data_IF_305796426698
#
_entry.id   IF_305796426698
#
_cell.length_a   1.000
_cell.length_b   1.000
_cell.length_c   1.000
_cell.angle_alpha   90.00
_cell.angle_beta   90.00
_cell.angle_gamma   90.00
#
_symmetry.space_group_name_H-M   'P 1'
#
loop_
_entity.id
_entity.type
_entity.pdbx_description
1 polymer ?
#
# COMPACT_ATOMS: atom_id res chain seq x y z
N UNK A 1 -12.74 -9.77 -82.93
CA UNK A 1 -12.73 -10.85 -81.87
C UNK A 1 -12.24 -10.16 -80.81
N UNK A 2 -13.07 -10.07 -79.69
CA UNK A 2 -13.43 -9.05 -78.90
C UNK A 2 -13.34 -10.08 -77.73
N UNK A 3 -12.41 -10.24 -76.49
CA UNK A 3 -11.74 -10.86 -75.11
C UNK A 3 -12.67 -9.66 -74.46
N UNK A 4 -13.66 -9.76 -73.84
CA UNK A 4 -13.69 -8.67 -72.42
C UNK A 4 -13.28 -10.09 -71.12
N UNK A 5 -12.54 -9.14 -70.74
CA UNK A 5 -12.53 -9.88 -69.38
C UNK A 5 -13.07 -9.07 -68.56
N UNK A 6 -14.17 -10.04 -68.01
CA UNK A 6 -15.21 -9.82 -66.52
C UNK A 6 -14.68 -9.58 -65.05
N UNK A 7 -13.73 -8.57 -64.29
CA UNK A 7 -13.18 -8.42 -63.14
C UNK A 7 -14.55 -8.70 -61.99
N UNK A 8 -14.86 -9.65 -61.43
CA UNK A 8 -15.53 -9.72 -60.25
C UNK A 8 -15.07 -9.59 -58.84
N UNK A 9 -15.38 -7.91 -58.62
CA UNK A 9 -14.95 -7.75 -57.39
C UNK A 9 -15.76 -8.55 -56.62
N UNK A 10 -14.74 -9.94 -55.48
CA UNK A 10 -15.74 -10.15 -54.73
C UNK A 10 -15.35 -9.57 -52.87
N UNK A 11 -16.42 -8.49 -52.58
CA UNK A 11 -15.75 -7.26 -51.60
C UNK A 11 -16.48 -8.42 -50.18
N UNK A 12 -15.37 -9.14 -49.65
CA UNK A 12 -15.60 -9.78 -48.22
C UNK A 12 -15.99 -8.76 -47.30
N UNK A 13 -16.83 -8.61 -46.49
CA UNK A 13 -17.35 -7.86 -45.92
C UNK A 13 -17.22 -8.50 -44.30
N UNK A 14 -15.59 -8.82 -43.96
CA UNK A 14 -15.14 -8.61 -42.58
C UNK A 14 -15.57 -8.12 -41.20
N UNK A 15 -17.14 -8.55 -41.29
CA UNK A 15 -18.38 -7.68 -40.26
C UNK A 15 -17.07 -8.36 -38.93
N UNK A 16 -16.30 -7.49 -38.35
CA UNK A 16 -15.48 -7.43 -37.07
C UNK A 16 -16.55 -7.51 -36.14
N UNK A 17 -16.92 -8.96 -35.76
CA UNK A 17 -17.73 -9.23 -34.16
C UNK A 17 -16.50 -8.43 -32.87
N UNK A 18 -16.54 -7.34 -32.55
CA UNK A 18 -16.14 -7.34 -31.44
C UNK A 18 -16.79 -8.10 -29.77
N UNK A 19 -16.22 -8.94 -30.29
CA UNK A 19 -16.41 -9.59 -28.97
C UNK A 19 -16.13 -8.99 -27.48
N UNK A 20 -16.88 -8.56 -26.97
CA UNK A 20 -16.95 -7.69 -25.90
C UNK A 20 -16.85 -8.67 -24.98
N UNK A 21 -15.85 -9.45 -24.67
CA UNK A 21 -15.45 -9.99 -23.23
C UNK A 21 -16.29 -9.17 -22.14
N UNK A 22 -17.08 -9.26 -21.53
CA UNK A 22 -17.51 -8.69 -20.17
C UNK A 22 -16.43 -9.68 -19.69
N UNK A 23 -15.39 -8.97 -19.16
CA UNK A 23 -15.04 -9.70 -17.94
C UNK A 23 -15.54 -8.74 -16.73
N UNK A 24 -16.38 -10.14 -16.34
CA UNK A 24 -16.82 -9.60 -14.58
C UNK A 24 -15.79 -9.59 -14.17
N UNK A 25 -15.48 -7.79 -14.27
CA UNK A 25 -14.27 -7.40 -13.56
C UNK A 25 -14.89 -7.70 -12.15
N UNK A 26 -13.40 -8.69 -11.05
CA UNK A 26 -13.17 -8.86 -9.91
C UNK A 26 -13.10 -7.70 -8.98
N UNK A 27 -14.07 -6.95 -8.37
CA UNK A 27 -13.57 -5.68 -7.51
C UNK A 27 -13.06 -6.43 -6.00
N UNK A 28 -11.39 -6.07 -6.14
CA UNK A 28 -10.65 -6.30 -5.40
C UNK A 28 -10.93 -5.49 -3.55
N UNK A 29 -11.16 -6.61 -2.75
CA UNK A 29 -10.92 -5.59 -0.97
C UNK A 29 -9.49 -5.55 -0.84
N UNK A 30 -9.34 -4.68 -0.58
CA UNK A 30 -7.60 -4.51 0.03
C UNK A 30 -8.24 -3.95 2.07
N UNK A 31 -7.39 -4.03 2.89
CA UNK A 31 -7.97 -3.80 4.12
C UNK A 31 -6.62 -3.12 4.58
N UNK A 32 -6.54 -2.14 5.01
CA UNK A 32 -5.41 -1.13 5.41
C UNK A 32 -5.54 -1.38 7.37
N UNK A 33 -4.38 -2.16 7.77
CA UNK A 33 -4.20 -2.24 9.12
C UNK A 33 -3.08 -1.57 9.58
N UNK A 34 -3.14 -0.31 10.04
CA UNK A 34 -1.69 0.53 10.71
C UNK A 34 -2.18 0.93 11.33
N UNK A 35 -1.28 2.30 11.25
CA UNK A 35 -1.63 3.99 12.47
C UNK A 35 -2.17 5.14 11.42
N UNK A 36 -1.43 6.09 11.69
CA UNK A 36 -1.89 7.37 11.43
C UNK A 36 -1.34 7.58 9.55
N UNK A 37 -0.25 6.95 9.37
CA UNK A 37 0.71 6.74 8.12
C UNK A 37 -0.36 6.42 6.98
N UNK A 38 -1.24 5.78 7.43
CA UNK A 38 -2.21 5.29 5.88
C UNK A 38 -3.49 5.88 6.46
N UNK A 39 -3.77 7.05 7.06
CA UNK A 39 -5.02 7.57 6.68
C UNK A 39 -5.25 9.27 7.50
N UNK A 40 -4.05 9.73 7.63
CA UNK A 40 -3.32 11.19 8.13
C UNK A 40 -3.69 11.47 7.01
N UNK A 41 -3.70 12.97 6.47
CA UNK A 41 -3.81 13.97 5.52
C UNK A 41 -4.86 13.19 4.28
N UNK A 42 -5.49 12.31 4.73
CA UNK A 42 -6.33 12.04 3.28
C UNK A 42 -5.96 10.42 2.89
N UNK A 43 -4.66 9.85 3.77
CA UNK A 43 -4.67 8.67 3.53
C UNK A 43 -3.94 7.78 2.10
N UNK A 44 -3.56 6.80 2.61
CA UNK A 44 -2.24 6.16 1.41
C UNK A 44 -3.48 5.74 0.71
N UNK A 45 -4.43 5.01 0.91
CA UNK A 45 -5.59 4.13 -0.03
C UNK A 45 -6.43 5.19 -1.08
N UNK A 46 -6.74 5.87 -1.04
CA UNK A 46 -7.10 7.57 -2.16
C UNK A 46 -6.31 7.23 -3.36
N UNK A 47 -4.99 7.85 -3.21
CA UNK A 47 -4.20 7.51 -4.70
C UNK A 47 -3.90 6.24 -4.88
N UNK A 48 -3.70 5.13 -3.93
CA UNK A 48 -4.08 3.79 -4.58
C UNK A 48 -5.39 3.32 -5.34
N UNK A 49 -6.57 3.55 -4.80
CA UNK A 49 -7.14 3.60 -5.37
C UNK A 49 -7.22 4.43 -6.42
N UNK A 50 -6.69 5.32 -7.32
CA UNK A 50 -6.57 5.88 -8.25
C UNK A 50 -5.60 5.28 -9.30
N UNK A 51 -4.53 4.83 -8.68
CA UNK A 51 -3.62 3.91 -9.15
C UNK A 51 -4.49 2.81 -9.95
N UNK A 52 -4.98 2.63 -9.37
CA UNK A 52 -5.85 1.23 -9.73
C UNK A 52 -7.44 1.27 -10.78
N UNK A 53 -7.98 2.76 -10.28
CA UNK A 53 -8.81 3.17 -11.31
C UNK A 53 -8.21 3.31 -12.80
N UNK A 54 -7.33 4.44 -12.89
CA UNK A 54 -7.10 4.49 -13.98
C UNK A 54 -5.93 3.37 -14.56
N UNK A 55 -5.16 2.21 -14.16
CA UNK A 55 -5.14 1.02 -14.38
C UNK A 55 -6.59 -0.24 -15.15
N UNK A 56 -7.68 0.40 -15.11
CA UNK A 56 -8.75 -0.38 -15.28
C UNK A 56 -9.29 -1.22 -14.71
N UNK A 57 -8.50 -1.44 -13.04
CA UNK A 57 -9.02 -2.20 -11.83
C UNK A 57 -9.98 -1.49 -11.22
N UNK A 58 -10.98 -2.41 -10.63
CA UNK A 58 -11.57 -2.64 -9.08
C UNK A 58 -11.40 -2.47 -7.90
N UNK A 59 -10.83 -2.07 -7.43
CA UNK A 59 -10.27 -2.00 -5.86
C UNK A 59 -10.95 -1.40 -4.86
N UNK A 60 -11.74 -1.98 -3.72
CA UNK A 60 -11.71 -1.25 -3.04
C UNK A 60 -10.97 -1.34 -1.27
N UNK A 61 -10.45 -0.03 -1.30
CA UNK A 61 -9.79 0.33 0.22
C UNK A 61 -10.48 0.31 1.11
N UNK A 62 -10.32 -0.35 2.22
CA UNK A 62 -10.97 -0.37 4.04
C UNK A 62 -9.97 -0.19 4.70
N UNK A 63 -10.07 0.63 5.39
CA UNK A 63 -9.64 0.94 6.35
C UNK A 63 -9.93 1.08 7.95
N UNK A 64 -9.64 0.30 8.71
CA UNK A 64 -10.03 -0.04 10.37
C UNK A 64 -10.66 1.07 11.51
N UNK A 65 -10.42 2.60 10.57
CA UNK A 65 -10.73 3.87 11.30
C UNK A 65 -11.43 4.17 11.00
N UNK A 66 -12.47 4.84 11.88
CA UNK A 66 -13.27 5.91 11.37
C UNK A 66 -13.05 7.21 11.03
N UNK A 67 -12.73 7.65 9.96
CA UNK A 67 -12.49 8.97 9.69
C UNK A 67 -13.78 9.38 9.27
N UNK A 68 -14.34 10.50 9.36
CA UNK A 68 -15.40 10.96 8.62
C UNK A 68 -15.92 10.53 7.59
N UNK A 69 -17.16 9.91 7.23
CA UNK A 69 -17.48 9.11 5.69
C UNK A 69 -17.37 10.06 4.66
N UNK A 70 -17.43 9.69 3.58
CA UNK A 70 -18.06 10.91 2.68
C UNK A 70 -16.66 11.39 1.64
N UNK A 71 -16.14 11.48 1.64
CA UNK A 71 -15.15 12.34 0.89
C UNK A 71 -14.74 11.46 -0.37
N UNK A 72 -14.21 9.80 -0.30
CA UNK A 72 -13.24 9.40 -0.94
C UNK A 72 -13.65 7.96 -1.33
N UNK A 73 -15.16 7.70 -1.12
CA UNK A 73 -15.57 6.09 -1.31
C UNK A 73 -15.29 4.96 -0.75
N UNK A 74 -14.39 5.35 0.63
CA UNK A 74 -13.55 4.21 1.43
C UNK A 74 -14.31 4.10 2.52
N UNK A 75 -14.79 2.37 2.46
CA UNK A 75 -15.33 1.41 3.74
C UNK A 75 -14.20 1.88 5.01
N UNK A 76 -15.53 2.80 6.15
CA UNK A 76 -14.70 2.50 7.34
C UNK A 76 -15.18 2.06 8.10
N UNK A 77 -14.48 1.22 9.28
CA UNK A 77 -15.18 0.50 10.32
C UNK A 77 -14.82 0.97 12.06
N UNK A 78 -16.27 1.30 12.22
CA UNK A 78 -15.64 1.82 13.81
C UNK A 78 -15.56 0.90 14.34
N UNK A 79 -13.95 1.09 14.68
CA UNK A 79 -13.33 0.37 15.81
C UNK A 79 -12.82 0.91 16.96
N UNK A 80 -13.27 2.08 17.15
CA UNK A 80 -13.31 2.85 18.66
C UNK A 80 -11.76 3.38 18.32
N UNK A 81 -10.63 2.99 19.61
CA UNK A 81 -9.29 2.98 20.07
C UNK A 81 -8.24 1.68 19.14
N UNK A 82 -7.77 2.44 17.97
CA UNK A 82 -7.03 1.16 16.98
C UNK A 82 -5.53 1.41 18.36
N UNK A 83 -5.51 0.11 17.90
CA UNK A 83 -3.87 -0.83 18.93
C UNK A 83 -3.25 -0.36 18.13
N UNK A 84 -2.12 0.20 18.29
CA UNK A 84 -1.10 1.03 17.53
C UNK A 84 0.35 -0.07 17.04
N UNK A 85 0.29 -1.11 17.81
CA UNK A 85 1.54 -2.45 17.76
C UNK A 85 0.80 -3.40 17.25
N UNK A 86 1.69 -3.85 16.53
CA UNK A 86 1.16 -5.81 15.84
C UNK A 86 0.80 -6.51 16.99
N UNK A 87 1.74 -6.67 18.12
CA UNK A 87 0.72 -7.76 19.36
C UNK A 87 -0.26 -7.10 20.15
N UNK A 88 -0.70 -6.14 19.76
CA UNK A 88 -2.34 -5.60 20.37
C UNK A 88 -3.24 -6.05 18.99
N UNK A 89 -2.66 -5.19 18.14
CA UNK A 89 -3.86 -5.68 16.84
C UNK A 89 -3.93 -6.83 16.94
N UNK A 90 -2.48 -8.13 16.50
CA UNK A 90 -3.07 -9.39 16.63
C UNK A 90 -3.63 -9.84 18.13
N UNK A 91 -3.53 -9.36 19.09
CA UNK A 91 -4.82 -9.95 20.49
C UNK A 91 -5.80 -9.21 20.50
N UNK A 92 -6.34 -8.58 19.47
CA UNK A 92 -8.03 -8.19 19.04
C UNK A 92 -8.99 -9.07 18.62
N UNK A 93 -9.79 -9.98 19.19
CA UNK A 93 -10.29 -10.77 18.24
C UNK A 93 -11.22 -9.90 17.44
N UNK A 94 -11.71 -8.70 17.57
CA UNK A 94 -12.46 -8.29 16.34
C UNK A 94 -11.70 -7.79 15.43
N UNK A 95 -10.59 -7.59 15.21
CA UNK A 95 -9.68 -7.75 14.56
C UNK A 95 -9.50 -9.27 13.86
N UNK A 96 -9.34 -10.27 14.37
CA UNK A 96 -9.40 -11.40 13.59
C UNK A 96 -11.33 -11.60 13.24
N UNK A 97 -12.21 -11.45 13.80
CA UNK A 97 -13.54 -11.77 12.93
C UNK A 97 -13.59 -10.86 11.87
N UNK A 98 -12.74 -9.23 11.97
CA UNK A 98 -12.81 -8.66 10.63
C UNK A 98 -12.30 -8.88 9.31
N UNK A 99 -11.42 -9.77 9.97
CA UNK A 99 -9.95 -10.29 8.74
C UNK A 99 -10.95 -11.54 7.96
N UNK A 100 -11.71 -12.25 8.86
CA UNK A 100 -12.31 -13.82 8.35
C UNK A 100 -13.77 -13.38 7.42
N UNK A 101 -14.05 -12.15 7.82
CA UNK A 101 -15.58 -11.83 7.32
C UNK A 101 -15.63 -11.44 6.26
N UNK A 102 -14.63 -10.17 5.95
CA UNK A 102 -14.34 -9.56 5.51
C UNK A 102 -14.37 -9.89 3.76
N UNK A 103 -14.01 -10.54 3.12
CA UNK A 103 -13.38 -11.45 1.76
C UNK A 103 -12.48 -10.59 1.47
N UNK A 104 -11.32 -9.97 2.22
CA UNK A 104 -10.14 -9.35 1.41
C UNK A 104 -9.28 -10.14 0.89
N UNK A 105 -8.98 -9.75 -0.23
CA UNK A 105 -7.78 -9.96 -1.00
C UNK A 105 -6.91 -9.69 -0.49
N UNK A 106 -6.29 -8.73 0.01
CA UNK A 106 -4.95 -8.45 0.33
C UNK A 106 -5.40 -7.46 1.95
N UNK A 107 -4.56 -8.04 3.24
CA UNK A 107 -4.81 -7.31 4.13
C UNK A 107 -3.00 -6.68 4.33
N UNK A 108 -3.05 -5.31 4.22
CA UNK A 108 -2.01 -4.51 4.64
C UNK A 108 -1.55 -4.60 5.41
N UNK A 109 -0.29 -5.01 6.34
CA UNK A 109 0.16 -4.83 7.92
C UNK A 109 0.98 -3.75 8.12
N UNK A 110 1.21 -2.78 8.75
CA UNK A 110 1.92 -1.97 9.20
C UNK A 110 2.42 -1.71 10.51
N UNK A 111 3.44 -1.62 10.86
CA UNK A 111 3.96 -1.97 12.14
C UNK A 111 4.57 -0.59 12.96
N UNK A 112 3.75 0.13 13.79
CA UNK A 112 4.60 1.45 14.11
C UNK A 112 5.97 1.03 14.92
N UNK A 113 6.96 2.22 14.24
CA UNK A 113 8.11 2.35 14.40
C UNK A 113 8.42 1.80 15.63
N UNK A 114 7.51 2.50 16.86
CA UNK A 114 7.85 2.07 18.04
C UNK A 114 7.68 0.78 18.61
N UNK A 115 6.99 -0.13 17.79
CA UNK A 115 6.65 -1.35 18.18
C UNK A 115 8.47 -2.14 17.85
N UNK A 116 9.34 -1.49 17.32
CA UNK A 116 10.74 -2.57 17.27
C UNK A 116 11.48 -1.93 17.95
N UNK A 117 12.29 -2.76 18.79
CA UNK A 117 13.64 -2.67 19.28
C UNK A 117 14.77 -2.25 18.40
N UNK A 118 15.21 -0.82 18.76
CA UNK A 118 16.57 -0.69 17.82
C UNK A 118 17.51 -0.68 19.05
N UNK A 119 19.04 -1.25 18.30
CA UNK A 119 19.79 -1.29 18.53
C UNK A 119 20.46 -0.06 19.69
N UNK A 120 20.19 1.06 18.97
CA UNK A 120 20.54 2.40 19.47
C UNK A 120 19.76 3.24 20.14
N UNK A 121 18.78 2.48 20.50
CA UNK A 121 18.11 2.93 21.78
C UNK A 121 18.15 3.38 22.82
N UNK A 122 19.42 3.55 23.06
CA UNK A 122 19.87 3.92 24.22
C UNK A 122 20.08 5.41 24.06
N UNK A 123 20.17 6.19 23.19
CA UNK A 123 19.92 7.57 22.76
C UNK A 123 18.82 8.21 23.13
N UNK A 124 17.56 7.31 23.00
CA UNK A 124 16.24 7.63 23.16
C UNK A 124 15.70 7.07 24.39
N UNK A 125 16.22 7.20 25.45
CA UNK A 125 15.87 6.41 26.50
C UNK A 125 13.98 6.32 26.95
N UNK A 126 13.82 7.46 26.57
CA UNK A 126 11.87 7.21 26.81
C UNK A 126 11.24 6.29 25.51
N UNK A 127 11.91 6.20 24.80
CA UNK A 127 11.47 4.95 23.71
C UNK A 127 11.78 3.66 24.16
N UNK A 128 12.39 3.41 25.12
CA UNK A 128 12.78 1.66 25.22
C UNK A 128 11.34 0.95 25.80
N UNK A 129 10.80 1.94 26.87
CA UNK A 129 9.58 1.39 27.13
C UNK A 129 8.29 1.07 26.62
N UNK A 130 9.16 1.50 25.01
CA UNK A 130 7.52 0.99 24.12
C UNK A 130 8.05 0.02 22.86
N UNK A 131 9.17 -0.41 23.23
CA UNK A 131 9.69 -0.86 22.34
C UNK A 131 9.83 -2.54 22.52
N UNK A 132 9.18 -3.27 21.56
CA UNK A 132 8.53 -4.49 21.37
C UNK A 132 9.65 -5.57 21.04
N UNK A 133 10.19 -6.78 21.84
CA UNK A 133 10.74 -7.78 21.01
C UNK A 133 10.89 -8.36 19.83
N UNK A 134 12.00 -8.94 18.86
CA UNK A 134 11.47 -8.88 17.48
C UNK A 134 10.66 -10.36 17.58
N UNK A 135 10.37 -11.01 18.48
CA UNK A 135 9.71 -12.23 18.87
C UNK A 135 8.42 -12.06 18.92
N UNK A 136 7.56 -11.18 19.68
CA UNK A 136 6.48 -10.80 20.00
C UNK A 136 6.01 -10.18 18.24
N UNK A 137 6.85 -9.67 17.76
CA UNK A 137 6.53 -9.25 16.64
C UNK A 137 6.24 -9.86 15.76
N UNK A 138 7.15 -10.96 15.26
CA UNK A 138 6.94 -11.82 14.54
C UNK A 138 6.05 -13.11 14.86
N UNK A 139 5.77 -13.55 16.36
CA UNK A 139 4.44 -14.04 16.72
C UNK A 139 3.45 -13.16 16.14
N UNK A 140 3.04 -12.17 16.66
CA UNK A 140 2.38 -11.14 16.36
C UNK A 140 1.53 -11.29 14.47
N UNK A 141 2.31 -11.24 13.66
CA UNK A 141 2.65 -11.00 11.86
C UNK A 141 2.11 -12.91 11.58
N UNK A 142 2.75 -13.76 12.81
CA UNK A 142 2.24 -15.00 12.27
C UNK A 142 0.85 -15.25 12.50
N UNK A 143 0.18 -14.92 13.67
CA UNK A 143 -1.44 -14.79 13.80
C UNK A 143 -1.95 -14.29 13.01
N UNK A 144 -1.47 -13.16 12.59
CA UNK A 144 -2.63 -12.48 11.87
C UNK A 144 -2.49 -12.79 10.03
N UNK A 145 -0.75 -13.34 10.02
CA UNK A 145 -0.63 -14.14 8.85
C UNK A 145 -1.84 -14.93 8.35
N UNK A 146 -1.54 -16.23 9.06
CA UNK A 146 -2.48 -17.04 9.62
C UNK A 146 -3.94 -17.19 9.30
N UNK A 147 -4.94 -15.66 10.18
CA UNK A 147 -6.17 -15.75 9.73
C UNK A 147 -6.37 -15.22 8.38
N UNK A 148 -5.43 -14.34 7.71
CA UNK A 148 -5.54 -13.41 6.37
C UNK A 148 -5.59 -14.38 5.43
N UNK A 149 -4.51 -15.44 5.61
CA UNK A 149 -4.56 -16.96 4.48
C UNK A 149 -5.47 -17.82 4.69
N UNK A 150 -6.22 -18.31 6.33
CA UNK A 150 -7.43 -18.88 6.33
C UNK A 150 -9.01 -17.92 5.54
N UNK A 151 -8.49 -16.82 5.50
CA UNK A 151 -9.56 -16.26 4.81
C UNK A 151 -9.64 -15.99 3.55
N UNK A 152 -8.39 -16.60 2.94
CA UNK A 152 -8.59 -16.55 1.56
C UNK A 152 -7.59 -15.59 1.08
N UNK A 153 -7.20 -14.45 2.03
CA UNK A 153 -6.52 -13.03 1.54
C UNK A 153 -4.91 -13.62 1.20
N UNK A 154 -4.45 -12.69 0.94
CA UNK A 154 -2.69 -12.48 0.49
C UNK A 154 -2.50 -11.43 1.82
N UNK A 155 -1.15 -11.55 2.45
CA UNK A 155 -0.56 -10.73 3.13
C UNK A 155 0.19 -9.56 2.89
N UNK A 156 0.26 -8.47 2.90
CA UNK A 156 1.06 -7.40 2.63
C UNK A 156 1.86 -6.86 3.47
N UNK A 157 3.20 -6.87 3.80
CA UNK A 157 3.65 -6.29 4.67
C UNK A 157 4.31 -4.60 3.93
N UNK A 158 3.72 -3.54 4.88
CA UNK A 158 3.95 -2.54 4.64
C UNK A 158 5.37 -2.22 5.87
N UNK A 159 6.34 -1.56 4.72
CA UNK A 159 7.77 -1.13 5.71
C UNK A 159 7.46 0.27 6.26
N UNK A 160 7.42 0.77 7.46
CA UNK A 160 6.84 1.84 7.83
C UNK A 160 7.84 2.57 7.40
N UNK A 161 8.13 4.00 7.09
CA UNK A 161 8.72 5.33 6.67
C UNK A 161 9.10 5.66 7.85
N UNK A 162 9.16 5.86 8.61
CA UNK A 162 9.53 6.57 9.90
C UNK A 162 9.55 8.31 10.06
N UNK A 163 10.64 8.67 11.61
CA UNK A 163 10.01 9.77 11.28
C UNK A 163 11.34 10.33 10.99
N UNK A 164 11.26 11.89 10.14
CA UNK A 164 12.06 12.61 9.39
C UNK A 164 13.50 12.46 10.69
N UNK A 165 13.41 12.93 11.74
CA UNK A 165 14.18 13.07 12.70
C UNK A 165 15.01 11.80 12.94
N UNK A 166 15.17 10.46 12.48
CA UNK A 166 15.31 9.40 12.59
C UNK A 166 16.10 8.64 11.56
N UNK A 167 16.80 9.30 10.62
CA UNK A 167 17.22 8.88 8.95
C UNK A 167 18.13 7.56 9.41
N UNK A 168 19.02 7.74 10.26
CA UNK A 168 20.00 6.87 11.15
C UNK A 168 19.94 5.34 11.54
N UNK A 169 18.48 5.29 12.10
CA UNK A 169 18.04 4.25 12.51
C UNK A 169 17.04 3.79 11.09
N UNK A 170 16.25 4.44 9.94
CA UNK A 170 15.48 3.85 9.12
C UNK A 170 16.73 2.35 8.50
N UNK A 171 18.06 2.77 8.51
CA UNK A 171 18.67 1.75 7.57
C UNK A 171 18.47 -0.37 8.29
N UNK A 172 18.84 0.33 9.98
CA UNK A 172 18.19 -1.27 10.89
C UNK A 172 16.94 -1.54 11.00
N UNK A 173 16.19 -0.59 10.71
CA UNK A 173 15.07 -0.98 10.88
C UNK A 173 14.12 -1.89 9.02
N UNK A 174 14.52 -1.26 8.29
CA UNK A 174 14.71 -1.96 7.22
C UNK A 174 14.99 -3.54 6.87
N UNK A 175 16.17 -3.71 7.89
CA UNK A 175 16.68 -5.09 8.20
C UNK A 175 15.40 -5.72 8.87
N UNK A 176 15.37 -5.33 9.73
CA UNK A 176 14.17 -6.17 10.89
C UNK A 176 12.77 -6.50 9.78
N UNK A 177 12.19 -5.65 8.84
CA UNK A 177 11.24 -5.77 8.20
C UNK A 177 11.48 -6.56 6.89
N UNK A 178 12.98 -6.66 6.44
CA UNK A 178 13.56 -7.76 5.49
C UNK A 178 13.32 -9.17 6.74
N UNK A 179 13.96 -9.35 7.61
CA UNK A 179 13.57 -10.58 8.06
C UNK A 179 12.62 -11.40 8.79
N UNK A 180 11.39 -10.11 9.21
CA UNK A 180 10.09 -10.74 9.42
C UNK A 180 9.14 -11.48 8.26
N UNK A 181 9.58 -10.37 6.94
CA UNK A 181 9.19 -11.44 5.53
C UNK A 181 9.52 -12.57 5.23
N UNK A 182 11.29 -12.91 5.88
CA UNK A 182 11.73 -13.75 5.46
C UNK A 182 10.90 -14.80 6.30
N UNK A 183 10.90 -14.54 7.44
CA UNK A 183 10.35 -15.70 8.50
C UNK A 183 8.92 -15.68 8.37
N UNK A 184 8.45 -14.87 8.09
CA UNK A 184 6.51 -15.20 7.95
C UNK A 184 6.70 -16.35 6.43
N UNK A 185 7.02 -15.93 5.56
CA UNK A 185 7.75 -16.88 4.09
C UNK A 185 7.56 -18.06 4.49
N UNK A 186 8.09 -18.33 5.78
CA UNK A 186 8.51 -19.92 6.44
C UNK A 186 7.86 -20.78 7.16
N UNK A 187 6.48 -19.99 6.97
CA UNK A 187 4.87 -20.52 7.75
C UNK A 187 4.44 -21.50 6.93
N UNK A 188 4.30 -22.46 7.61
CA UNK A 188 3.17 -23.14 7.09
C UNK A 188 1.98 -22.96 7.30
N UNK A 189 1.09 -22.85 6.42
CA UNK A 189 -0.41 -22.73 6.58
C UNK A 189 -1.28 -24.00 6.10
N UNK A 190 -1.81 -25.07 6.74
CA UNK A 190 -2.28 -26.29 6.03
C UNK A 190 -1.48 -27.20 5.42
N UNK A 191 -0.26 -27.36 5.67
CA UNK A 191 0.68 -28.11 4.58
C UNK A 191 1.59 -27.33 3.78
N UNK A 192 1.03 -25.76 3.54
CA UNK A 192 1.97 -25.65 2.19
C UNK A 192 2.42 -23.81 2.79
N UNK A 193 3.56 -23.06 1.95
CA UNK A 193 3.81 -22.01 2.70
C UNK A 193 3.12 -21.07 1.33
N UNK A 194 2.94 -20.13 2.11
CA UNK A 194 2.03 -18.66 1.39
C UNK A 194 2.86 -17.63 1.10
N UNK A 195 2.63 -16.85 -0.20
CA UNK A 195 2.96 -15.64 -0.33
C UNK A 195 3.06 -14.14 0.40
N UNK A 196 3.91 -13.87 0.97
CA UNK A 196 3.87 -12.56 1.45
C UNK A 196 5.00 -11.49 0.64
N UNK A 197 3.96 -10.40 0.14
CA UNK A 197 4.12 -9.06 -0.38
C UNK A 197 5.04 -7.95 0.87
N UNK A 198 6.38 -7.92 0.48
CA UNK A 198 7.22 -6.68 1.23
C UNK A 198 6.88 -5.47 0.55
N UNK A 199 6.17 -4.15 0.93
CA UNK A 199 6.39 -2.99 0.18
C UNK A 199 7.38 -2.07 1.12
N UNK A 200 8.52 -1.87 0.21
CA UNK A 200 9.70 -1.24 1.12
C UNK A 200 9.35 0.19 1.16
N UNK A 201 8.82 1.22 1.17
CA UNK A 201 8.11 2.30 1.49
C UNK A 201 9.41 3.27 2.05
N UNK A 202 9.89 2.87 3.13
CA UNK A 202 11.05 3.31 4.36
C UNK A 202 12.18 3.20 3.40
N UNK A 203 12.46 2.29 2.24
CA UNK A 203 13.38 2.48 1.55
C UNK A 203 13.34 3.77 0.08
N UNK A 204 12.48 3.77 -0.36
CA UNK A 204 12.12 4.94 -1.53
C UNK A 204 11.80 6.30 -0.69
N UNK A 205 11.74 6.09 0.53
CA UNK A 205 11.41 7.72 1.38
C UNK A 205 12.67 8.09 1.51
N UNK A 206 13.97 7.04 1.96
CA UNK A 206 15.43 7.16 2.24
C UNK A 206 16.02 8.06 1.07
N UNK A 207 15.70 7.61 -0.14
CA UNK A 207 15.94 8.27 -1.27
C UNK A 207 14.97 9.49 -1.78
N UNK A 208 14.24 9.05 -1.32
CA UNK A 208 13.32 10.91 -1.12
C UNK A 208 13.89 11.87 -0.67
N UNK A 209 14.64 11.64 0.76
CA UNK A 209 14.98 12.75 1.56
C UNK A 209 15.98 13.29 1.02
N UNK A 210 16.73 12.07 0.18
CA UNK A 210 17.85 12.84 -0.38
C UNK A 210 17.96 14.29 -1.19
N UNK A 211 16.78 13.82 -2.23
CA UNK A 211 16.18 14.07 -3.20
C UNK A 211 15.48 15.11 -2.94
N UNK A 212 14.88 15.58 -2.10
CA UNK A 212 13.83 16.93 -1.74
C UNK A 212 13.96 17.02 -0.38
N UNK A 213 15.16 16.83 0.33
CA UNK A 213 15.29 17.30 1.88
C UNK A 213 13.92 16.95 2.79
N UNK A 214 13.80 17.04 4.12
CA UNK A 214 12.52 16.88 4.63
C UNK A 214 11.79 18.18 4.64
N UNK A 215 11.83 19.14 4.10
CA UNK A 215 10.83 20.37 4.07
C UNK A 215 9.66 19.51 2.66
N UNK A 216 10.59 19.14 1.75
CA UNK A 216 9.79 18.83 0.25
C UNK A 216 8.76 17.26 0.56
N UNK A 217 9.15 16.63 1.35
CA UNK A 217 8.83 15.54 1.37
C UNK A 217 8.18 15.03 2.62
N UNK A 218 7.62 16.10 3.86
CA UNK A 218 7.55 15.73 4.76
C UNK A 218 5.67 17.16 5.28
N UNK A 219 4.88 16.46 5.82
CA UNK A 219 4.04 17.77 6.15
C UNK A 219 3.76 18.23 7.07
N UNK A 220 4.35 17.30 8.71
CA UNK A 220 4.72 17.45 10.17
C UNK A 220 5.74 16.65 10.80
N UNK A 221 6.41 16.11 11.82
CA UNK A 221 7.32 15.70 11.91
C UNK A 221 6.84 14.30 12.17
N UNK A 222 6.48 13.81 11.57
CA UNK A 222 5.93 12.47 11.41
C UNK A 222 5.08 11.70 10.07
N UNK A 223 4.63 12.49 9.57
CA UNK A 223 3.68 12.17 8.58
C UNK A 223 3.98 12.85 7.07
N UNK A 224 4.43 12.13 5.79
CA UNK A 224 4.59 12.34 4.91
C UNK A 224 3.67 13.39 4.19
N UNK A 225 4.07 14.79 2.84
CA UNK A 225 3.24 15.36 2.56
C UNK A 225 2.35 14.62 1.57
N UNK A 226 1.75 15.14 0.36
CA UNK A 226 1.10 14.60 -0.67
C UNK A 226 1.74 13.62 -1.70
N UNK A 227 2.69 14.47 -1.91
CA UNK A 227 3.77 13.67 -2.70
C UNK A 227 4.48 12.16 -2.12
N UNK A 228 4.94 12.29 -0.62
CA UNK A 228 5.25 11.27 0.11
C UNK A 228 4.34 9.76 -0.41
N UNK A 229 2.60 10.36 0.38
CA UNK A 229 1.54 9.80 -0.13
C UNK A 229 1.73 9.35 -1.62
N UNK A 230 1.84 9.48 -2.33
CA UNK A 230 1.29 9.44 -3.85
C UNK A 230 2.49 8.57 -4.22
N UNK A 231 3.78 8.74 -3.45
CA UNK A 231 4.90 7.65 -3.84
C UNK A 231 4.74 6.66 -3.17
N UNK A 232 4.10 6.45 -1.78
CA UNK A 232 3.67 5.06 -1.29
C UNK A 232 2.49 4.50 -1.71
N UNK A 233 1.76 4.86 -2.32
CA UNK A 233 0.84 4.31 -3.12
C UNK A 233 0.84 4.17 -4.52
N UNK A 234 1.90 4.72 -4.91
CA UNK A 234 2.41 4.16 -6.03
C UNK A 234 3.23 2.93 -6.25
N UNK A 235 4.06 2.50 -5.09
CA UNK A 235 4.77 1.63 -4.30
C UNK A 235 3.64 0.58 -4.42
N UNK A 236 2.35 0.73 -3.58
CA UNK A 236 1.59 -0.19 -3.11
C UNK A 236 0.92 -0.79 -4.45
N UNK A 237 0.40 0.22 -5.14
CA UNK A 237 0.15 -0.37 -6.27
C UNK A 237 0.76 -1.30 -7.03
N UNK A 238 2.09 -0.87 -7.40
CA UNK A 238 2.89 -2.08 -8.41
C UNK A 238 3.39 -2.95 -7.79
N UNK A 239 3.70 -2.90 -6.17
CA UNK A 239 4.00 -4.03 -5.64
C UNK A 239 2.88 -5.40 -5.40
N UNK A 240 1.83 -4.99 -5.46
CA UNK A 240 0.13 -6.05 -5.41
C UNK A 240 0.09 -5.98 -6.74
N UNK A 241 0.06 -5.24 -7.49
CA UNK A 241 -0.28 -5.24 -9.06
C UNK A 241 0.59 -6.20 -9.99
N UNK A 242 1.89 -5.84 -9.89
CA UNK A 242 2.81 -6.06 -10.67
C UNK A 242 2.96 -5.74 -12.11
N UNK A 243 2.17 -4.45 -12.66
CA UNK A 243 2.15 -3.57 -12.94
C UNK A 243 3.23 -2.22 -12.78
N UNK A 244 3.84 -1.98 -14.28
CA UNK A 244 4.84 -0.89 -14.76
C UNK A 244 4.02 0.45 -14.33
N UNK A 245 4.41 1.54 -12.93
CA UNK A 245 3.63 2.49 -12.92
C UNK A 245 4.13 3.85 -13.87
N UNK A 246 5.05 3.50 -14.42
CA UNK A 246 5.34 4.28 -15.36
C UNK A 246 4.24 4.23 -16.39
N UNK A 247 3.73 3.68 -17.05
CA UNK A 247 2.36 3.53 -17.43
C UNK A 247 1.26 3.72 -17.43
N UNK A 248 0.66 4.25 -16.08
CA UNK A 248 0.01 4.53 -14.87
C UNK A 248 0.04 5.90 -15.33
N UNK A 249 -1.53 6.54 -16.02
CA UNK A 249 -1.37 8.54 -16.14
C UNK A 249 -1.92 9.03 -14.24
N UNK A 250 -1.77 7.93 -13.70
CA UNK A 250 -2.34 8.36 -12.52
C UNK A 250 -1.52 9.64 -12.32
N UNK A 251 -2.05 10.95 -11.75
CA UNK A 251 -0.60 11.76 -11.10
C UNK A 251 -1.19 13.09 -10.34
N UNK A 252 -2.90 12.66 -9.68
CA UNK A 252 -3.55 13.26 -8.63
C UNK A 252 -2.65 13.19 -7.45
N UNK A 253 -2.49 14.69 -6.71
CA UNK A 253 -2.23 14.47 -5.43
C UNK A 253 -3.25 15.27 -4.83
N UNK A 254 -4.16 14.44 -3.48
CA UNK A 254 -4.56 14.66 -2.20
C UNK A 254 -4.27 15.01 -0.77
N UNK A 255 -4.48 16.48 -0.67
CA UNK A 255 -4.21 16.74 0.19
C UNK A 255 -6.02 17.13 1.36
N UNK A 256 -5.68 16.67 2.44
CA UNK A 256 -7.08 17.08 3.64
C UNK A 256 -6.59 18.24 4.59
N UNK A 257 -7.30 19.34 3.86
CA UNK A 257 -6.72 20.59 4.76
C UNK A 257 -7.58 20.59 5.93
N UNK A 258 -7.10 20.90 7.14
CA UNK A 258 -7.61 20.78 8.80
C UNK A 258 -7.49 20.05 9.85
N UNK A 259 -7.94 19.97 10.56
CA UNK A 259 -7.80 18.98 12.07
C UNK A 259 -8.67 17.50 11.98
N UNK A 260 -8.25 16.92 11.92
CA UNK A 260 -8.92 15.41 12.02
C UNK A 260 -10.22 15.79 12.81
N UNK A 261 -10.37 16.69 12.83
CA UNK A 261 -11.83 16.70 13.97
C UNK A 261 -13.05 17.67 13.27
N UNK A 262 -12.66 18.21 11.92
CA UNK A 262 -13.37 18.83 11.10
C UNK A 262 -13.35 18.11 9.99
N UNK A 263 -14.54 17.97 9.35
CA UNK A 263 -14.26 17.39 7.53
C UNK A 263 -13.43 18.37 6.72
N UNK A 264 -12.19 17.59 6.39
CA UNK A 264 -11.13 18.34 5.96
C UNK A 264 -11.99 18.78 4.41
N UNK A 265 -11.15 19.68 4.33
CA UNK A 265 -11.37 20.36 2.90
C UNK A 265 -10.66 19.03 1.97
N UNK A 266 -11.14 18.41 0.30
CA UNK A 266 -9.81 17.82 -0.37
C UNK A 266 -9.80 18.83 -0.74
N UNK A 267 -8.44 19.28 -0.95
CA UNK A 267 -7.43 19.99 -2.44
C UNK A 267 -7.36 18.47 -2.86
N UNK A 268 -7.44 18.99 -4.18
CA UNK A 268 -6.75 18.08 -5.41
C UNK A 268 -5.68 18.76 -6.15
N UNK A 269 -4.81 18.55 -5.98
CA UNK A 269 -3.63 19.15 -6.72
C UNK A 269 -2.85 17.99 -8.13
N UNK A 270 -2.11 18.37 -8.91
CA UNK A 270 -1.40 17.63 -10.22
C UNK A 270 0.19 17.75 -9.28
N UNK A 271 0.61 16.06 -9.49
CA UNK A 271 1.74 16.27 -9.42
C UNK A 271 2.47 16.99 -10.31
N UNK A 272 3.74 17.34 -9.58
CA UNK A 272 4.70 18.21 -11.02
C UNK A 272 5.28 17.26 -12.40
N UNK A 273 5.63 17.04 -12.86
CA UNK A 273 5.41 15.81 -14.03
C UNK A 273 6.93 15.57 -13.79
N UNK A 274 8.01 16.24 -13.63
CA UNK A 274 9.69 16.19 -13.02
C UNK A 274 9.03 14.97 -11.64
N UNK A 275 8.11 15.23 -10.65
CA UNK A 275 8.11 14.22 -9.48
C UNK A 275 7.42 13.26 -9.61
N UNK A 276 6.27 13.08 -10.64
CA UNK A 276 5.66 12.01 -10.80
C UNK A 276 6.80 11.51 -11.58
N UNK A 277 7.51 11.55 -12.48
CA UNK A 277 8.36 10.42 -13.36
C UNK A 277 9.53 9.76 -12.49
N UNK A 278 9.87 11.07 -11.47
CA UNK A 278 11.17 10.72 -10.53
C UNK A 278 10.72 9.29 -9.44
N UNK A 279 9.69 9.37 -8.85
CA UNK A 279 8.84 8.29 -8.11
C UNK A 279 8.43 7.33 -8.75
N UNK A 280 7.74 7.20 -10.29
CA UNK A 280 7.45 6.14 -10.77
C UNK A 280 8.68 5.24 -11.34
N UNK A 281 9.45 6.09 -11.53
CA UNK A 281 11.46 5.29 -11.97
C UNK A 281 11.49 4.95 -10.83
N UNK A 282 11.61 5.31 -9.54
CA UNK A 282 12.41 4.79 -8.33
C UNK A 282 11.09 3.59 -7.43
N UNK A 283 9.89 3.53 -7.98
CA UNK A 283 9.27 2.43 -7.50
C UNK A 283 9.63 1.33 -8.40
N UNK A 284 9.64 1.42 -10.16
CA UNK A 284 9.85 0.43 -10.94
C UNK A 284 11.29 0.13 -10.79
N UNK A 285 12.41 0.47 -10.21
CA UNK A 285 13.33 0.66 -9.70
C UNK A 285 13.37 -0.72 -8.85
N UNK A 286 13.10 -0.10 -7.54
CA UNK A 286 12.72 -1.35 -6.74
C UNK A 286 11.89 -2.09 -6.88
N UNK A 287 11.09 -2.57 -7.35
CA UNK A 287 10.27 -3.63 -7.91
C UNK A 287 10.89 -4.48 -9.11
N UNK A 288 11.79 -3.88 -10.08
CA UNK A 288 11.86 -4.87 -10.97
C UNK A 288 13.54 -5.47 -10.76
N UNK A 289 14.28 -4.66 -9.97
CA UNK A 289 15.62 -5.16 -8.72
C UNK A 289 15.15 -6.43 -7.53
N UNK A 290 14.20 -6.37 -7.03
CA UNK A 290 14.03 -7.00 -6.32
C UNK A 290 14.27 -8.45 -6.16
N UNK A 291 14.85 -9.20 -5.15
CA UNK A 291 15.03 -10.81 -5.37
C UNK A 291 13.98 -11.69 -5.47
N UNK A 292 13.33 -12.92 -6.34
CA UNK A 292 12.48 -13.24 -7.01
C UNK A 292 12.15 -14.01 -5.76
#
# INVERSE_FOLDING_TARGET
>A
MDHSIKVILLGLLLAGTSMSYGQDSKTYRVLFLGNSVFYYHGGLYSPFEGFCNEAGLDYKAVSQRNTPPNSLGVEFLDYGRIPVNLPEIAADSKIHDLISSGNYDFVILEARRSGFLIPDDAKFPNRRSKSIPYEQNIDALSSLHRTIVQAGGQTVLYMHPGIHTNADIKHPLAQIYKSLHSDLKKIEIDGRKHEVILVPAMLLWLDALKHYGVEGWYADAAHGNALARYSSACMLYTYITGRDPRKNEFNRLTEMTGSWEIIPEKVDSLADAEDEMWIKDQVWLYYSTRPR
#
